data_IF_983210394671
#
_entry.id   IF_983210394671
#
_cell.length_a   1.000
_cell.length_b   1.000
_cell.length_c   1.000
_cell.angle_alpha   90.00
_cell.angle_beta   90.00
_cell.angle_gamma   90.00
#
_symmetry.space_group_name_H-M   'P 1'
#
loop_
_entity.id
_entity.type
_entity.pdbx_description
1 polymer ?
#
# COMPACT_ATOMS: atom_id res chain seq x y z
N UNK A 1 25.77 -86.14 -19.08
CA UNK A 1 24.47 -86.97 -17.70
C UNK A 1 23.73 -85.93 -17.77
N UNK A 2 22.68 -86.03 -17.89
CA UNK A 2 21.16 -85.35 -17.91
C UNK A 2 20.98 -86.14 -16.52
N UNK A 3 20.28 -84.67 -15.78
CA UNK A 3 19.10 -84.76 -15.36
C UNK A 3 18.36 -82.66 -14.75
N UNK A 4 17.13 -82.98 -14.83
CA UNK A 4 16.24 -82.01 -15.12
C UNK A 4 15.28 -82.03 -13.46
N UNK A 5 15.22 -80.50 -13.54
CA UNK A 5 13.93 -80.14 -12.30
C UNK A 5 13.51 -78.90 -12.47
N UNK A 6 12.80 -78.46 -13.11
CA UNK A 6 11.26 -78.13 -12.70
C UNK A 6 10.92 -77.53 -11.49
N UNK A 7 10.20 -76.75 -11.51
CA UNK A 7 8.90 -76.28 -10.86
C UNK A 7 9.40 -74.19 -10.43
N UNK A 8 8.14 -73.56 -10.41
CA UNK A 8 6.97 -73.29 -10.39
C UNK A 8 7.00 -72.15 -10.82
N UNK A 9 5.50 -71.93 -11.84
CA UNK A 9 4.96 -70.57 -12.53
C UNK A 9 4.56 -69.94 -11.17
N UNK A 10 4.21 -68.80 -11.32
CA UNK A 10 2.85 -67.46 -10.96
C UNK A 10 3.32 -66.46 -11.87
N UNK A 11 2.97 -66.60 -13.13
CA UNK A 11 1.41 -65.43 -13.79
C UNK A 11 0.92 -64.79 -12.86
N UNK A 12 0.10 -64.06 -12.48
CA UNK A 12 -0.59 -63.02 -13.26
C UNK A 12 -1.06 -61.88 -12.57
N UNK A 13 -0.94 -60.27 -13.68
CA UNK A 13 -1.69 -59.25 -13.02
C UNK A 13 -0.82 -58.36 -13.88
N UNK A 14 -0.91 -57.84 -15.29
CA UNK A 14 -0.22 -56.62 -15.76
C UNK A 14 -0.81 -57.03 -17.26
N UNK A 15 -2.58 -56.01 -16.36
CA UNK A 15 -3.29 -55.08 -17.40
C UNK A 15 -4.35 -54.85 -16.76
N UNK A 16 -4.67 -53.56 -16.27
CA UNK A 16 -5.81 -52.65 -15.83
C UNK A 16 -5.25 -51.11 -15.22
N UNK A 17 -4.89 -50.66 -15.71
CA UNK A 17 -4.41 -49.04 -15.38
C UNK A 17 -4.19 -48.22 -16.51
N UNK A 18 -4.88 -48.57 -17.80
CA UNK A 18 -4.61 -47.34 -18.42
C UNK A 18 -6.25 -47.23 -18.91
N UNK A 19 -6.71 -46.38 -18.50
CA UNK A 19 -8.48 -46.02 -19.03
C UNK A 19 -9.03 -45.02 -17.82
N UNK A 20 -8.55 -44.34 -17.61
CA UNK A 20 -9.06 -43.04 -16.49
C UNK A 20 -7.94 -42.10 -17.10
N UNK A 21 -7.66 -41.32 -18.12
CA UNK A 21 -7.23 -40.16 -18.46
C UNK A 21 -8.41 -39.58 -20.34
N UNK A 22 -9.72 -39.97 -19.88
CA UNK A 22 -10.18 -38.76 -20.61
C UNK A 22 -12.06 -38.79 -20.39
N UNK A 23 -11.63 -38.34 -19.08
CA UNK A 23 -13.03 -37.85 -18.85
C UNK A 23 -13.41 -36.68 -17.69
N UNK A 24 -12.34 -36.07 -17.41
CA UNK A 24 -12.52 -34.65 -16.44
C UNK A 24 -12.01 -33.46 -16.99
N UNK A 25 -12.33 -33.11 -18.43
CA UNK A 25 -12.56 -31.75 -19.19
C UNK A 25 -13.76 -31.63 -20.12
N UNK A 26 -14.80 -31.56 -19.39
CA UNK A 26 -16.56 -31.35 -19.56
C UNK A 26 -17.06 -30.55 -18.91
N UNK A 27 -16.96 -30.17 -17.89
CA UNK A 27 -17.90 -29.19 -16.79
C UNK A 27 -16.70 -27.82 -16.08
N UNK A 28 -16.76 -26.70 -16.61
CA UNK A 28 -16.09 -25.23 -16.27
C UNK A 28 -15.97 -24.79 -17.64
N UNK A 29 -16.52 -24.87 -18.88
CA UNK A 29 -16.73 -23.57 -19.69
C UNK A 29 -17.80 -23.11 -20.18
N UNK A 30 -18.37 -22.63 -19.04
CA UNK A 30 -19.90 -21.97 -19.48
C UNK A 30 -20.07 -20.94 -17.97
N UNK A 31 -19.26 -20.54 -17.02
CA UNK A 31 -19.93 -19.39 -16.51
C UNK A 31 -18.47 -18.20 -15.79
N UNK A 32 -17.54 -17.61 -16.92
CA UNK A 32 -16.70 -16.98 -16.82
C UNK A 32 -16.88 -15.30 -17.42
N UNK A 33 -18.12 -15.32 -17.53
CA UNK A 33 -18.28 -13.80 -18.40
C UNK A 33 -19.62 -12.94 -17.18
N UNK A 34 -19.00 -12.90 -16.10
CA UNK A 34 -19.22 -11.74 -15.27
C UNK A 34 -18.48 -10.69 -14.67
N UNK A 35 -17.41 -10.81 -14.48
CA UNK A 35 -16.21 -10.35 -14.03
C UNK A 35 -15.33 -9.28 -15.05
N UNK A 36 -15.49 -8.58 -14.92
CA UNK A 36 -14.89 -7.22 -15.68
C UNK A 36 -15.78 -5.93 -15.57
N UNK A 37 -15.73 -4.99 -14.95
CA UNK A 37 -16.20 -4.00 -14.40
C UNK A 37 -16.38 -3.38 -13.17
N UNK A 38 -15.36 -3.33 -12.44
CA UNK A 38 -15.02 -2.00 -11.72
C UNK A 38 -13.81 -1.89 -11.24
N UNK A 39 -12.57 -1.68 -11.32
CA UNK A 39 -11.35 -1.48 -11.14
C UNK A 39 -11.75 0.32 -10.79
N UNK A 40 -11.94 1.10 -9.79
CA UNK A 40 -11.87 2.45 -9.51
C UNK A 40 -10.96 2.70 -9.98
N UNK A 41 -10.74 3.54 -10.94
CA UNK A 41 -9.31 4.84 -11.63
C UNK A 41 -9.58 5.51 -10.41
N UNK A 42 -8.44 5.58 -9.62
CA UNK A 42 -7.77 6.41 -9.13
C UNK A 42 -7.04 7.42 -9.65
N UNK A 43 -7.02 7.46 -11.16
CA UNK A 43 -5.76 7.86 -11.74
C UNK A 43 -6.20 8.92 -12.46
N UNK A 44 -7.62 9.48 -12.15
CA UNK A 44 -7.89 10.92 -13.91
C UNK A 44 -8.00 11.67 -12.68
N UNK A 45 -7.52 12.53 -12.07
CA UNK A 45 -7.76 13.77 -11.11
C UNK A 45 -6.52 14.40 -10.76
N UNK A 46 -5.56 14.52 -12.14
CA UNK A 46 -4.56 15.06 -12.67
C UNK A 46 -4.85 16.12 -14.06
N UNK A 47 -6.09 16.86 -13.84
CA UNK A 47 -5.71 17.54 -15.35
C UNK A 47 -7.13 18.67 -15.05
N UNK A 48 -7.11 19.50 -14.36
CA UNK A 48 -7.84 20.46 -13.94
C UNK A 48 -6.58 22.07 -13.49
N UNK A 49 -5.26 21.52 -12.58
CA UNK A 49 -4.70 22.84 -12.40
C UNK A 49 -3.68 23.34 -13.35
N UNK A 50 -4.38 23.39 -14.59
CA UNK A 50 -2.96 24.05 -15.64
C UNK A 50 -3.74 25.18 -16.04
N UNK A 51 -5.18 26.26 -15.85
CA UNK A 51 -6.03 26.81 -15.78
C UNK A 51 -5.65 27.84 -15.01
N UNK A 52 -4.67 28.29 -14.42
CA UNK A 52 -4.79 29.21 -12.86
C UNK A 52 -3.40 29.71 -12.56
N UNK A 53 -2.79 29.66 -13.92
CA UNK A 53 -0.84 30.55 -13.99
C UNK A 53 -1.21 30.76 -15.38
N UNK A 54 -2.01 32.12 -15.48
CA UNK A 54 -1.37 32.30 -16.89
C UNK A 54 -2.16 34.29 -16.48
N UNK A 55 -2.64 34.36 -15.62
CA UNK A 55 -2.47 35.90 -15.22
C UNK A 55 -1.71 37.13 -14.78
N UNK A 56 -0.61 36.64 -14.96
CA UNK A 56 0.69 37.02 -14.24
C UNK A 56 1.71 37.91 -15.45
N UNK A 57 1.60 37.54 -16.42
CA UNK A 57 1.74 38.48 -17.90
C UNK A 57 1.75 39.91 -17.24
N UNK A 58 0.79 40.48 -17.06
CA UNK A 58 -0.45 41.43 -17.01
C UNK A 58 -0.17 43.16 -16.15
N UNK A 59 0.37 42.54 -15.07
CA UNK A 59 1.10 43.66 -13.90
C UNK A 59 2.17 43.92 -13.99
N UNK A 60 3.07 44.00 -14.81
CA UNK A 60 4.37 44.62 -15.11
C UNK A 60 4.41 45.89 -15.70
N UNK A 61 3.16 46.11 -16.51
CA UNK A 61 2.85 47.47 -17.23
C UNK A 61 2.77 48.13 -16.54
N UNK A 62 1.33 47.96 -15.17
CA UNK A 62 0.96 48.97 -14.49
C UNK A 62 2.04 50.01 -13.13
N UNK A 63 3.05 49.36 -13.19
CA UNK A 63 4.13 49.35 -11.95
C UNK A 63 4.75 50.72 -12.19
N UNK A 64 5.30 50.84 -13.31
CA UNK A 64 6.24 51.87 -14.13
C UNK A 64 5.12 53.29 -14.30
N UNK A 65 3.91 53.41 -14.05
CA UNK A 65 2.93 54.48 -14.17
C UNK A 65 2.55 55.02 -12.95
N UNK A 66 3.35 54.43 -11.85
CA UNK A 66 2.82 55.09 -10.28
C UNK A 66 3.73 55.66 -9.72
N UNK A 67 4.89 56.00 -10.34
CA UNK A 67 5.69 56.33 -9.37
C UNK A 67 6.12 58.01 -9.32
N UNK A 68 4.64 58.76 -9.36
CA UNK A 68 4.73 60.34 -9.21
C UNK A 68 3.49 60.55 -8.10
N UNK A 69 2.58 59.10 -7.57
CA UNK A 69 1.91 59.34 -6.43
C UNK A 69 2.34 58.86 -5.24
N UNK A 70 2.36 60.10 -3.91
CA UNK A 70 3.09 59.63 -2.55
C UNK A 70 2.64 59.05 -2.21
N UNK A 71 3.54 58.63 -1.10
CA UNK A 71 4.52 57.37 -0.20
C UNK A 71 2.65 56.92 0.76
N UNK A 72 1.94 57.82 0.39
CA UNK A 72 0.48 57.66 1.45
C UNK A 72 -0.34 56.83 0.44
N UNK A 73 -0.48 56.47 -0.71
CA UNK A 73 -1.18 55.50 -1.30
C UNK A 73 -0.52 54.36 -0.90
N UNK A 74 0.48 53.53 -0.64
CA UNK A 74 1.43 52.25 -0.15
C UNK A 74 0.90 52.28 1.16
N UNK A 75 1.10 52.89 1.73
CA UNK A 75 0.46 52.36 3.43
C UNK A 75 -0.86 52.03 3.33
N UNK A 76 -1.84 52.46 2.41
CA UNK A 76 -3.47 51.93 2.72
C UNK A 76 -3.32 50.91 1.75
N UNK A 77 -2.63 50.78 0.67
CA UNK A 77 -2.80 49.52 0.58
C UNK A 77 -2.39 48.52 1.04
N UNK A 78 -0.86 48.38 1.59
CA UNK A 78 -0.31 47.64 3.06
C UNK A 78 -1.41 47.16 4.02
N UNK A 79 -2.27 47.95 4.58
CA UNK A 79 -3.02 47.83 5.26
C UNK A 79 -4.78 47.15 4.74
N UNK A 80 -4.85 47.31 3.54
CA UNK A 80 -5.88 46.96 3.05
C UNK A 80 -5.61 44.96 2.76
N UNK A 81 -4.30 44.88 2.18
CA UNK A 81 -3.77 43.68 2.04
C UNK A 81 -3.23 42.83 3.31
N UNK A 82 -3.11 43.34 4.16
CA UNK A 82 -2.81 42.25 5.51
C UNK A 82 -4.26 42.38 6.01
N UNK A 83 -5.51 42.83 5.60
CA UNK A 83 -6.89 42.72 6.51
C UNK A 83 -7.32 41.44 5.62
N UNK A 84 -6.94 41.44 3.97
CA UNK A 84 -7.42 40.25 3.48
C UNK A 84 -7.00 38.72 3.77
N UNK A 85 -6.03 38.27 4.70
CA UNK A 85 -5.38 37.79 4.72
C UNK A 85 -5.66 36.72 6.34
N UNK A 86 -7.08 37.29 6.59
CA UNK A 86 -7.55 36.66 8.35
C UNK A 86 -8.45 35.91 8.20
N UNK A 87 -9.69 36.14 6.97
CA UNK A 87 -10.42 35.90 6.60
C UNK A 87 -10.21 34.63 6.39
N UNK A 88 -10.30 33.17 7.36
CA UNK A 88 -9.97 31.92 7.25
C UNK A 88 -11.61 31.76 7.54
N UNK A 89 -12.36 31.53 6.51
CA UNK A 89 -13.66 31.30 6.44
C UNK A 89 -13.35 29.67 7.03
N UNK A 90 -14.55 29.38 8.31
CA UNK A 90 -14.83 28.05 8.30
C UNK A 90 -15.87 27.75 7.47
N UNK A 91 -15.18 27.71 6.15
CA UNK A 91 -16.03 26.67 5.33
C UNK A 91 -16.46 25.68 5.65
N UNK A 92 -17.82 25.38 5.27
CA UNK A 92 -18.46 24.53 5.70
C UNK A 92 -17.85 23.03 4.66
N UNK A 93 -17.28 22.02 5.14
CA UNK A 93 -16.88 21.10 4.97
C UNK A 93 -18.23 20.22 4.09
N UNK A 94 -17.65 20.39 3.27
CA UNK A 94 -18.35 19.14 1.90
C UNK A 94 -18.57 17.57 2.91
N UNK A 95 -19.87 17.06 3.07
CA UNK A 95 -19.44 15.74 3.59
C UNK A 95 -18.76 14.80 2.69
N UNK A 96 -19.03 15.31 1.13
CA UNK A 96 -18.77 14.26 -0.15
C UNK A 96 -17.58 14.50 -0.49
N UNK A 97 -16.77 15.47 0.55
CA UNK A 97 -14.93 15.94 0.00
C UNK A 97 -14.39 15.19 0.80
N UNK A 98 -15.35 14.33 2.08
CA UNK A 98 -14.45 13.21 3.50
C UNK A 98 -13.67 12.52 2.97
N UNK A 99 -11.93 11.95 2.71
CA UNK A 99 -11.62 10.88 2.66
C UNK A 99 -11.56 10.06 3.17
N UNK A 100 -11.97 8.59 2.77
CA UNK A 100 -12.01 7.23 3.97
C UNK A 100 -10.38 7.08 4.10
N UNK A 101 -9.89 6.76 4.96
CA UNK A 101 -8.43 5.62 5.17
C UNK A 101 -8.72 5.09 5.76
N UNK A 102 -7.96 3.74 5.52
CA UNK A 102 -7.56 2.63 6.51
C UNK A 102 -6.35 2.26 6.98
N UNK A 103 -5.43 2.96 7.03
CA UNK A 103 -3.83 3.14 6.83
C UNK A 103 -3.41 4.48 7.98
N UNK A 104 -3.23 4.41 8.69
CA UNK A 104 -2.78 5.16 10.05
C UNK A 104 -1.26 6.07 9.36
N UNK A 105 -0.65 5.89 8.69
CA UNK A 105 -0.05 6.63 7.95
C UNK A 105 -0.24 7.56 6.92
N UNK A 106 -1.87 7.82 6.51
CA UNK A 106 -2.40 8.61 5.75
C UNK A 106 -2.51 9.94 6.56
N UNK A 107 -3.05 9.50 7.96
CA UNK A 107 -3.19 10.89 9.10
C UNK A 107 -2.16 10.93 9.88
N UNK A 108 -0.99 10.42 9.80
CA UNK A 108 -0.12 10.64 10.55
C UNK A 108 0.16 12.34 11.00
N UNK A 109 0.27 13.07 10.03
CA UNK A 109 0.70 14.54 10.16
C UNK A 109 -0.83 15.56 10.07
N UNK A 110 -2.10 14.71 10.59
CA UNK A 110 -3.16 15.12 10.31
C UNK A 110 -3.61 15.58 11.87
N UNK A 111 -4.49 17.23 12.30
CA UNK A 111 -4.77 17.16 13.23
C UNK A 111 -5.81 16.16 13.67
N UNK A 112 -5.99 15.50 14.73
CA UNK A 112 -7.21 14.69 15.20
C UNK A 112 -8.15 15.74 15.68
N UNK A 113 -9.31 15.33 15.66
CA UNK A 113 -10.46 16.15 15.90
C UNK A 113 -11.13 15.24 16.63
N UNK A 114 -11.14 14.17 17.04
CA UNK A 114 -12.10 13.66 18.04
C UNK A 114 -12.51 11.89 16.96
N UNK A 115 -13.09 11.45 18.17
CA UNK A 115 -14.37 9.91 16.99
C UNK A 115 -15.79 10.58 16.80
N UNK A 116 -15.99 9.84 15.47
CA UNK A 116 -17.57 10.25 15.20
C UNK A 116 -17.83 8.84 15.21
N UNK A 117 -19.21 9.10 14.62
CA UNK A 117 -19.93 7.19 14.43
C UNK A 117 -21.61 7.63 13.52
N UNK A 118 -21.54 7.26 12.69
CA UNK A 118 -22.69 6.93 12.02
C UNK A 118 -23.36 6.22 11.97
N UNK A 119 -25.01 6.30 12.41
CA UNK A 119 -25.77 4.67 12.67
C UNK A 119 -26.94 4.64 11.28
N UNK A 120 -27.32 3.80 11.02
CA UNK A 120 -28.35 2.88 10.07
C UNK A 120 -29.19 2.30 11.00
N UNK A 121 -30.44 2.02 10.57
CA UNK A 121 -31.14 1.20 11.18
C UNK A 121 -31.27 -0.26 10.44
N UNK A 122 -30.63 -0.56 9.46
CA UNK A 122 -29.80 -1.65 8.65
C UNK A 122 -29.36 -2.26 8.89
N UNK A 123 -28.94 -3.40 8.79
CA UNK A 123 -28.43 -4.45 9.07
C UNK A 123 -27.25 -5.20 7.49
N UNK A 124 -28.22 -4.39 6.59
CA UNK A 124 -27.78 -4.38 5.23
C UNK A 124 -26.54 -4.13 4.68
N UNK A 125 -25.84 -4.70 3.84
CA UNK A 125 -24.86 -3.36 2.82
C UNK A 125 -25.09 -2.28 2.57
N UNK A 126 -26.49 -1.74 2.07
CA UNK A 126 -27.36 -0.62 2.20
C UNK A 126 -26.98 0.17 3.42
N UNK A 127 -27.19 -1.04 4.40
CA UNK A 127 -27.39 -0.18 5.87
C UNK A 127 -26.00 0.25 6.01
N UNK A 128 -25.01 -0.48 6.09
CA UNK A 128 -23.81 0.00 6.06
C UNK A 128 -22.98 1.10 5.14
N UNK A 129 -23.31 1.20 4.26
CA UNK A 129 -23.25 2.45 3.32
C UNK A 129 -23.77 3.51 4.16
N UNK A 130 -25.11 3.42 4.64
CA UNK A 130 -25.75 4.59 5.05
C UNK A 130 -25.37 4.92 6.50
N UNK A 131 -24.67 4.15 6.77
CA UNK A 131 -23.68 4.39 8.35
C UNK A 131 -22.81 5.21 7.86
N UNK A 132 -21.79 4.31 6.89
CA UNK A 132 -20.48 5.29 6.44
C UNK A 132 -20.56 6.49 5.94
N UNK A 133 -21.77 7.02 5.28
CA UNK A 133 -22.07 8.33 5.02
C UNK A 133 -22.29 9.36 5.81
N UNK A 134 -23.06 8.55 6.73
CA UNK A 134 -23.33 9.60 7.98
C UNK A 134 -22.19 9.51 9.27
N UNK A 135 -21.04 8.85 9.36
CA UNK A 135 -20.03 9.35 9.84
C UNK A 135 -19.32 10.32 9.19
N UNK A 136 -19.23 10.10 7.79
CA UNK A 136 -18.55 11.52 7.03
C UNK A 136 -19.11 12.51 7.15
N UNK A 137 -20.75 12.33 7.06
CA UNK A 137 -21.00 13.66 7.48
C UNK A 137 -21.03 14.38 8.77
N UNK A 138 -20.77 13.28 9.93
CA UNK A 138 -20.18 13.79 11.45
C UNK A 138 -18.81 14.09 11.14
N UNK A 139 -17.73 13.53 10.71
CA UNK A 139 -16.52 14.20 10.32
C UNK A 139 -16.28 15.67 9.49
N UNK A 140 -17.22 15.92 8.94
CA UNK A 140 -17.14 17.05 7.93
C UNK A 140 -17.76 18.02 9.37
N UNK A 141 -18.96 17.91 9.96
CA UNK A 141 -19.35 18.34 11.42
C UNK A 141 -18.63 18.89 12.09
N UNK A 142 -17.21 18.47 12.57
CA UNK A 142 -15.65 18.64 13.19
C UNK A 142 -15.12 19.11 12.95
N UNK A 143 -15.29 19.59 11.17
CA UNK A 143 -13.88 20.00 10.46
C UNK A 143 -12.91 19.09 9.93
N UNK A 144 -13.49 18.26 9.95
CA UNK A 144 -12.57 17.09 9.04
C UNK A 144 -12.85 16.51 7.84
N UNK A 145 -11.53 16.81 7.27
CA UNK A 145 -11.28 16.36 6.19
C UNK A 145 -11.11 14.46 5.45
N UNK A 146 -10.58 13.70 7.07
CA UNK A 146 -10.35 12.62 6.54
C UNK A 146 -10.97 11.79 7.96
N UNK A 147 -11.75 10.86 7.51
CA UNK A 147 -11.94 10.09 8.56
C UNK A 147 -11.01 8.32 8.24
N UNK A 148 -10.44 8.47 9.67
CA UNK A 148 -9.56 6.85 9.34
C UNK A 148 -10.43 5.84 10.46
N UNK A 149 -9.35 4.87 10.53
CA UNK A 149 -10.02 3.91 11.73
C UNK A 149 -11.01 3.14 11.54
N UNK A 150 -12.13 3.22 10.47
CA UNK A 150 -13.23 2.59 10.46
C UNK A 150 -13.49 1.26 10.93
N UNK A 151 -14.55 1.33 11.86
CA UNK A 151 -14.57 0.39 11.87
C UNK A 151 -16.20 -0.15 12.25
N UNK A 152 -16.69 -1.13 11.68
CA UNK A 152 -17.91 -1.20 10.83
C UNK A 152 -18.70 -2.18 12.09
N UNK A 153 -19.61 -2.26 12.65
CA UNK A 153 -20.66 -3.06 13.22
C UNK A 153 -21.63 -3.44 12.88
N UNK A 154 -22.24 -4.72 12.86
CA UNK A 154 -23.81 -5.14 11.97
C UNK A 154 -24.35 -5.77 13.27
N UNK A 155 -24.98 -5.82 13.87
CA UNK A 155 -26.21 -6.09 15.02
C UNK A 155 -27.82 -6.61 14.37
N UNK A 156 -28.26 -7.02 15.03
CA UNK A 156 -29.55 -7.20 14.65
C UNK A 156 -30.62 -5.86 14.61
N UNK A 157 -30.04 -4.88 15.23
CA UNK A 157 -30.53 -3.57 15.49
C UNK A 157 -29.86 -2.64 14.10
N UNK A 158 -29.51 -2.77 13.03
CA UNK A 158 -28.72 -2.57 12.28
C UNK A 158 -27.30 -1.98 12.64
N UNK A 159 -26.61 -1.31 11.63
CA UNK A 159 -25.31 -1.26 11.59
C UNK A 159 -24.75 0.13 11.92
N UNK A 160 -23.93 0.23 12.95
CA UNK A 160 -22.73 1.33 13.00
C UNK A 160 -21.32 1.49 12.74
N UNK A 161 -20.52 2.23 12.34
CA UNK A 161 -19.92 3.08 11.64
C UNK A 161 -18.99 3.97 12.37
N UNK A 162 -17.98 3.27 12.77
CA UNK A 162 -16.92 4.62 13.68
C UNK A 162 -15.83 4.73 13.38
N UNK A 163 -15.14 5.77 13.48
CA UNK A 163 -14.19 6.29 13.50
C UNK A 163 -13.74 7.58 14.12
N UNK A 164 -11.94 8.09 13.38
CA UNK A 164 -11.43 9.26 14.08
C UNK A 164 -11.79 10.20 12.66
N UNK A 165 -12.27 10.97 13.24
CA UNK A 165 -11.94 12.44 12.08
C UNK A 165 -10.51 13.38 12.67
N UNK A 166 -10.02 13.41 11.44
CA UNK A 166 -8.73 14.52 11.13
C UNK A 166 -9.29 15.27 9.81
N UNK A 167 -7.99 16.53 10.46
CA UNK A 167 -8.03 17.56 9.50
C UNK A 167 -6.09 17.73 8.99
N UNK A 168 -6.42 17.46 7.42
CA UNK A 168 -5.16 17.78 6.78
C UNK A 168 -5.30 18.83 6.35
N UNK A 169 -4.24 19.38 6.73
CA UNK A 169 -4.23 20.95 5.50
C UNK A 169 -3.18 20.72 4.78
N UNK A 170 -2.67 21.38 3.78
CA UNK A 170 -2.04 21.73 2.38
C UNK A 170 -0.53 21.12 2.74
N UNK A 171 0.11 21.24 4.05
CA UNK A 171 1.41 20.94 4.45
C UNK A 171 1.54 19.23 4.94
N UNK A 172 0.69 18.98 5.83
CA UNK A 172 0.08 17.98 5.84
C UNK A 172 0.44 16.82 4.84
N UNK A 173 -0.54 16.76 3.88
CA UNK A 173 -0.79 16.42 2.39
C UNK A 173 1.07 16.31 1.97
N UNK A 174 1.75 17.57 1.92
CA UNK A 174 3.07 17.62 1.44
C UNK A 174 3.55 16.58 1.93
N UNK A 175 3.57 16.56 3.16
CA UNK A 175 4.43 15.50 4.05
C UNK A 175 4.33 14.19 4.08
N UNK A 176 2.88 13.80 4.21
CA UNK A 176 2.87 12.34 3.54
C UNK A 176 2.95 12.17 2.23
N UNK A 177 2.98 12.84 1.41
CA UNK A 177 3.28 12.56 0.08
C UNK A 177 4.84 12.58 -0.16
N UNK A 178 5.70 13.70 0.63
CA UNK A 178 7.27 12.96 0.51
C UNK A 178 7.52 11.80 1.47
N UNK A 179 6.54 11.02 2.93
CA UNK A 179 6.78 10.29 3.11
C UNK A 179 6.86 8.89 2.42
N UNK A 180 5.54 8.87 1.46
CA UNK A 180 5.49 7.93 0.50
C UNK A 180 6.78 7.41 -0.44
N UNK A 181 6.89 9.02 -1.00
CA UNK A 181 8.25 9.11 -1.98
C UNK A 181 9.17 7.94 -1.58
N UNK A 182 9.49 8.37 -0.42
CA UNK A 182 10.68 8.40 0.50
C UNK A 182 10.68 6.65 0.51
N UNK A 183 9.73 5.93 1.26
CA UNK A 183 9.25 4.87 1.64
C UNK A 183 9.25 3.99 -0.23
N UNK A 184 9.01 4.48 -1.06
CA UNK A 184 9.42 4.26 -2.48
C UNK A 184 10.67 3.84 -2.84
N UNK A 185 11.34 5.15 -2.68
CA UNK A 185 12.80 5.00 -2.92
C UNK A 185 13.34 4.41 -2.20
N UNK A 186 12.88 3.90 -0.58
CA UNK A 186 14.07 3.03 0.01
C UNK A 186 13.53 1.78 -0.17
N UNK A 187 12.56 1.20 -0.42
CA UNK A 187 11.69 -0.09 -1.15
C UNK A 187 12.35 -0.88 -2.56
N UNK A 188 12.54 0.79 -3.35
CA UNK A 188 13.32 -0.05 -4.63
C UNK A 188 14.76 0.36 -4.34
N UNK A 189 15.35 -0.09 -3.26
CA UNK A 189 17.05 0.12 -2.78
C UNK A 189 17.44 -1.07 -3.60
N UNK A 190 18.74 -0.69 -4.06
CA UNK A 190 19.17 -2.38 -4.92
C UNK A 190 20.00 -2.40 -3.21
N UNK A 191 20.11 -3.98 -3.37
CA UNK A 191 20.61 -4.52 -2.31
C UNK A 191 21.62 -4.97 -2.79
N UNK A 192 23.22 -4.66 -3.36
CA UNK A 192 23.97 -5.06 -3.90
C UNK A 192 25.57 -5.56 -3.04
N UNK A 193 25.78 -6.73 -2.97
CA UNK A 193 26.82 -7.19 -2.43
C UNK A 193 28.75 -7.23 -3.53
N UNK A 194 29.71 -7.83 -2.73
CA UNK A 194 30.47 -8.19 -3.38
C UNK A 194 31.08 -9.12 -2.54
N UNK A 195 31.52 -10.58 -3.81
CA UNK A 195 31.86 -11.69 -3.68
C UNK A 195 32.69 -11.56 -2.68
N UNK A 196 32.45 -12.72 -0.98
CA UNK A 196 33.32 -12.57 -0.18
C UNK A 196 32.63 -12.47 1.45
N UNK A 197 33.41 -11.79 2.46
CA UNK A 197 32.85 -11.41 3.30
C UNK A 197 31.33 -10.32 3.50
N UNK A 198 31.69 -9.28 2.62
CA UNK A 198 30.60 -8.27 2.24
C UNK A 198 29.35 -9.10 2.15
N UNK A 199 29.11 -10.00 0.94
CA UNK A 199 27.86 -10.66 0.69
C UNK A 199 27.03 -11.74 1.79
N UNK A 200 28.49 -12.24 2.16
CA UNK A 200 27.69 -13.55 3.39
C UNK A 200 27.26 -12.57 4.67
N UNK A 201 27.84 -11.64 4.86
CA UNK A 201 27.69 -11.00 6.25
C UNK A 201 26.13 -10.63 5.27
N UNK A 202 25.39 -9.57 4.78
CA UNK A 202 24.29 -9.37 3.92
C UNK A 202 23.63 -10.49 3.90
N UNK A 203 23.66 -11.41 3.29
CA UNK A 203 22.87 -12.76 3.22
C UNK A 203 22.75 -13.38 4.44
N UNK A 204 23.67 -13.22 5.64
CA UNK A 204 23.22 -13.60 7.30
C UNK A 204 22.21 -13.00 7.61
N UNK A 205 22.36 -11.56 7.26
CA UNK A 205 21.40 -10.32 7.64
C UNK A 205 19.70 -10.76 7.19
N UNK A 206 19.78 -10.99 5.85
CA UNK A 206 18.93 -11.65 4.98
C UNK A 206 17.99 -12.82 5.78
N UNK A 207 18.67 -14.04 6.45
CA UNK A 207 18.16 -14.80 7.14
C UNK A 207 17.34 -14.28 8.40
N UNK A 208 18.36 -13.68 9.10
CA UNK A 208 18.11 -12.91 10.52
C UNK A 208 16.92 -12.34 10.56
N UNK A 209 16.76 -11.10 9.73
CA UNK A 209 15.76 -10.63 9.50
C UNK A 209 14.12 -11.39 9.18
N UNK A 210 14.34 -12.32 8.20
CA UNK A 210 13.54 -13.25 7.76
C UNK A 210 12.97 -14.71 9.23
N UNK A 211 13.53 -14.20 10.00
CA UNK A 211 13.10 -15.13 11.29
C UNK A 211 12.72 -14.45 12.21
N UNK A 212 12.77 -13.34 11.94
CA UNK A 212 12.30 -12.12 13.35
C UNK A 212 11.21 -11.40 12.27
N UNK A 213 10.54 -11.67 11.27
CA UNK A 213 9.95 -11.01 10.61
C UNK A 213 8.60 -11.87 9.89
N UNK A 214 9.27 -12.87 9.44
CA UNK A 214 8.11 -13.86 9.04
C UNK A 214 7.70 -14.93 10.19
N UNK A 215 6.05 -14.94 9.86
CA UNK A 215 5.88 -15.92 10.67
C UNK A 215 5.27 -17.14 10.25
N UNK A 216 6.08 -17.52 9.11
CA UNK A 216 6.23 -18.74 8.64
C UNK A 216 7.57 -19.62 8.46
N UNK A 217 7.48 -21.01 8.95
CA UNK A 217 8.85 -21.72 8.39
C UNK A 217 9.62 -21.31 7.10
N UNK A 218 10.74 -21.32 7.31
CA UNK A 218 11.66 -21.82 6.35
C UNK A 218 11.61 -23.15 5.43
N UNK A 219 11.14 -23.07 4.17
CA UNK A 219 10.78 -24.15 3.27
C UNK A 219 12.12 -24.56 2.36
N UNK A 220 13.10 -23.65 2.14
CA UNK A 220 14.46 -23.58 1.09
C UNK A 220 15.45 -22.63 2.13
N UNK A 221 16.60 -22.76 2.33
CA UNK A 221 17.53 -21.80 2.45
C UNK A 221 19.05 -22.66 1.96
N UNK A 222 19.14 -21.80 0.68
CA UNK A 222 20.48 -22.13 0.30
C UNK A 222 21.53 -20.99 -0.05
N UNK A 223 22.36 -20.94 -1.07
CA UNK A 223 23.03 -19.76 -1.18
C UNK A 223 22.63 -18.92 -1.75
N UNK A 224 21.81 -18.90 -2.57
CA UNK A 224 21.32 -18.16 -4.16
C UNK A 224 19.86 -17.98 -3.71
N UNK A 225 18.56 -18.99 -2.80
CA UNK A 225 17.23 -18.76 -2.79
C UNK A 225 17.08 -19.15 -1.36
N UNK A 226 16.26 -18.16 -0.53
CA UNK A 226 15.83 -18.54 0.76
C UNK A 226 13.98 -18.43 0.50
N UNK A 227 13.68 -19.22 0.81
CA UNK A 227 11.86 -18.78 0.70
C UNK A 227 10.98 -19.68 1.63
N UNK A 228 9.94 -19.04 2.20
CA UNK A 228 8.97 -19.76 3.71
C UNK A 228 8.02 -20.51 2.73
N UNK A 229 7.40 -20.93 3.73
CA UNK A 229 6.20 -22.20 3.49
C UNK A 229 4.97 -21.46 2.97
N UNK A 230 4.71 -20.25 3.23
CA UNK A 230 3.69 -19.12 2.79
C UNK A 230 3.22 -18.85 1.45
N UNK A 231 2.53 -17.91 1.30
CA UNK A 231 1.16 -17.85 2.05
C UNK A 231 0.57 -18.29 1.98
N UNK A 232 -0.81 -18.93 3.11
CA UNK A 232 -1.65 -19.34 3.08
C UNK A 232 -2.80 -17.79 3.15
N UNK A 233 -4.16 -18.80 3.20
CA UNK A 233 -4.93 -17.46 3.42
C UNK A 233 -4.92 -17.03 4.78
N UNK A 234 -4.08 -16.35 4.70
CA UNK A 234 -3.66 -14.99 6.34
C UNK A 234 -3.16 -13.75 5.57
N UNK A 235 -3.17 -13.11 6.47
CA UNK A 235 -2.43 -11.32 6.49
C UNK A 235 -1.23 -11.82 6.64
N UNK A 236 -0.60 -13.14 6.82
CA UNK A 236 0.76 -13.23 7.03
C UNK A 236 1.02 -13.07 6.51
N UNK A 237 2.53 -12.34 5.87
CA UNK A 237 3.33 -12.04 5.02
C UNK A 237 4.63 -12.90 4.84
N UNK A 238 4.36 -13.95 3.67
CA UNK A 238 5.52 -14.94 3.26
C UNK A 238 6.82 -14.37 2.24
N UNK A 239 7.56 -14.81 2.25
CA UNK A 239 8.46 -14.25 1.62
C UNK A 239 9.76 -15.08 0.83
N UNK A 240 9.94 -14.80 -0.39
CA UNK A 240 11.05 -15.77 -1.21
C UNK A 240 12.12 -14.02 -1.05
N UNK A 241 13.54 -14.86 -1.32
CA UNK A 241 14.65 -13.61 -1.45
C UNK A 241 15.56 -14.42 -2.50
N UNK A 242 15.99 -13.63 -3.21
CA UNK A 242 16.97 -14.57 -4.58
C UNK A 242 18.11 -13.62 -4.59
N UNK A 243 19.42 -14.35 -4.26
CA UNK A 243 20.80 -13.54 -4.39
C UNK A 243 20.98 -14.35 -5.97
N UNK A 244 21.18 -13.13 -7.37
CA UNK A 244 21.73 -13.25 -8.81
C UNK A 244 22.93 -12.67 -8.77
N UNK A 245 23.46 -13.12 -9.53
CA UNK A 245 24.75 -12.99 -9.71
C UNK A 245 24.25 -11.42 -11.27
N UNK A 246 25.33 -10.33 -11.19
CA UNK A 246 24.93 -9.30 -12.36
C UNK A 246 25.84 -9.53 -13.50
N UNK A 247 26.52 -10.64 -13.75
CA UNK A 247 27.24 -10.63 -15.02
C UNK A 247 28.53 -10.46 -15.12
N UNK A 248 28.90 -10.03 -13.73
CA UNK A 248 30.74 -9.47 -13.76
C UNK A 248 31.20 -10.55 -12.90
N UNK A 249 30.74 -11.84 -12.52
CA UNK A 249 31.44 -12.86 -12.05
C UNK A 249 31.87 -12.37 -9.94
N UNK A 250 31.28 -11.01 -10.02
CA UNK A 250 31.59 -10.50 -8.52
C UNK A 250 31.11 -10.35 -7.68
N UNK A 251 29.87 -9.40 -9.09
CA UNK A 251 28.71 -8.99 -8.04
C UNK A 251 27.55 -9.50 -7.56
N UNK A 252 26.87 -9.50 -6.58
CA UNK A 252 25.63 -10.30 -6.57
C UNK A 252 24.52 -9.02 -6.16
N UNK A 253 23.32 -9.08 -6.85
CA UNK A 253 22.18 -8.35 -6.48
C UNK A 253 21.38 -9.45 -5.70
N UNK A 254 20.65 -8.86 -4.14
CA UNK A 254 19.15 -9.46 -3.32
C UNK A 254 18.54 -8.63 -3.86
N UNK A 255 16.99 -9.65 -3.86
CA UNK A 255 16.15 -9.24 -4.15
C UNK A 255 15.06 -10.16 -3.35
N UNK A 256 14.50 -9.10 -2.56
CA UNK A 256 12.81 -9.42 -1.97
C UNK A 256 11.93 -9.49 -2.33
N UNK A 257 11.08 -10.64 -2.74
CA UNK A 257 9.52 -10.57 -3.02
C UNK A 257 8.55 -11.04 -2.04
N UNK A 258 7.86 -10.31 -1.14
CA UNK A 258 7.03 -10.47 -0.08
C UNK A 258 5.71 -10.57 -0.61
N UNK A 259 4.54 -11.73 0.12
CA UNK A 259 3.48 -12.30 -0.95
C UNK A 259 2.50 -12.49 0.58
N UNK A 260 1.12 -12.14 0.16
CA UNK A 260 -0.09 -12.57 1.04
C UNK A 260 -1.52 -13.18 0.65
N UNK A 261 -1.93 -14.15 1.26
CA UNK A 261 -3.21 -14.69 0.94
C UNK A 261 -4.49 -14.10 0.82
N UNK A 262 -4.55 -12.63 1.64
CA UNK A 262 -5.56 -11.72 1.98
C UNK A 262 -5.31 -10.32 3.17
N UNK A 263 -5.83 -9.46 2.03
CA UNK A 263 -5.79 -8.22 3.23
C UNK A 263 -4.48 -7.30 3.43
N UNK A 264 -3.25 -7.90 2.41
CA UNK A 264 -1.99 -6.99 2.05
C UNK A 264 -2.72 -5.80 1.15
N UNK A 265 -1.80 -4.92 1.04
CA UNK A 265 -1.86 -3.70 -0.27
C UNK A 265 0.01 -3.49 -0.17
N UNK A 266 -0.72 -2.84 -1.65
CA UNK A 266 0.87 -2.60 -2.22
C UNK A 266 1.40 -2.09 -1.08
N UNK A 267 1.18 -0.98 -0.09
CA UNK A 267 2.08 0.10 0.45
C UNK A 267 2.72 -1.08 1.58
N UNK A 268 1.78 -1.99 1.97
CA UNK A 268 2.24 -3.17 3.59
C UNK A 268 3.63 -3.56 2.82
N UNK A 269 3.70 -4.04 1.01
CA UNK A 269 5.09 -4.49 0.49
C UNK A 269 5.84 -3.67 0.42
N UNK A 270 5.74 -2.64 0.23
CA UNK A 270 6.65 -1.08 0.58
C UNK A 270 6.95 -1.32 1.59
N UNK A 271 6.33 -1.15 2.68
CA UNK A 271 7.31 -1.46 4.28
C UNK A 271 7.94 -2.75 4.19
N UNK A 272 7.46 -3.72 3.98
CA UNK A 272 8.02 -5.02 4.11
C UNK A 272 9.80 -4.63 3.35
N UNK A 273 9.74 -3.92 2.20
CA UNK A 273 10.92 -4.05 1.57
C UNK A 273 11.79 -2.47 1.73
N UNK A 274 11.13 -1.81 2.28
CA UNK A 274 11.68 -0.53 2.65
C UNK A 274 12.52 -0.98 4.04
N UNK A 275 12.16 -2.14 5.28
CA UNK A 275 12.36 -2.46 6.57
C UNK A 275 13.11 -3.17 6.43
N UNK A 276 13.46 -4.50 5.12
CA UNK A 276 14.42 -5.57 5.00
C UNK A 276 15.58 -4.79 4.39
N UNK A 277 15.46 -3.50 3.17
CA UNK A 277 16.78 -3.30 2.78
C UNK A 277 17.14 -2.07 4.09
N UNK A 278 16.71 -1.54 4.74
CA UNK A 278 17.70 -0.66 5.64
C UNK A 278 18.61 -1.58 6.57
N UNK A 279 17.95 -2.87 6.96
CA UNK A 279 18.52 -3.35 7.95
C UNK A 279 19.34 -4.60 7.22
N UNK A 280 19.06 -5.06 6.04
CA UNK A 280 20.33 -5.54 5.34
C UNK A 280 21.35 -4.50 4.81
N UNK A 281 21.21 -3.41 4.53
CA UNK A 281 22.19 -2.63 4.57
C UNK A 281 23.14 -1.91 5.90
N UNK A 282 22.28 -1.82 6.70
CA UNK A 282 23.01 -1.58 7.91
C UNK A 282 24.48 -2.42 7.81
N UNK A 283 25.52 -1.29 8.20
CA UNK A 283 27.00 -1.80 8.60
C UNK A 283 26.48 -2.97 10.00
N UNK A 284 27.94 -3.49 9.71
CA UNK A 284 28.12 -4.56 11.20
C UNK A 284 28.84 -3.38 12.44
N UNK A 285 28.28 -3.63 13.61
CA UNK A 285 29.10 -2.77 14.65
C UNK A 285 30.14 -3.18 14.46
N UNK A 286 31.14 -2.43 15.05
CA UNK A 286 32.79 -2.78 15.30
C UNK A 286 32.54 -2.88 17.16
N UNK A 287 32.84 -3.98 16.89
CA UNK A 287 32.77 -4.14 18.63
C UNK A 287 34.32 -4.46 19.33
#
# INVERSE_FOLDING_TARGET
MVIVARGVESREISTRRRTLITRRNAIGATEWRAQTRRAFCVSCQASIDDRIIDNHGRLGDLMTRLSNLGAFVLLAFFALTLAAQTASTTGKIDPTSVRLTSDPDDVEFCKALGSVAGKSAWSSTKGQMAAGERAKSQAAAVGGNVLGDEKVTVSAWGTTVSGSAFFCDAESLKRQAAKSAELERVANQKIACTAGPDCEYKWSRVTLWLSNNSSWKFRNITDTLITTEGPMDTSKPAFEVIKMATGDGRTYQISMRPSCGVGCTEKDFLRLRAKFAEFVLTPPEVK
#
